data_IF_125001462099
#
_entry.id   IF_125001462099
#
_cell.length_a   1.000
_cell.length_b   1.000
_cell.length_c   1.000
_cell.angle_alpha   90.00
_cell.angle_beta   90.00
_cell.angle_gamma   90.00
#
_symmetry.space_group_name_H-M   'P 1'
#
loop_
_entity.id
_entity.type
_entity.pdbx_description
1 polymer ?
#
# COMPACT_ATOMS: atom_id res chain seq x y z
N UNK A 1 -11.32 33.08 17.30
CA UNK A 1 -10.99 31.28 17.32
C UNK A 1 -9.30 30.65 17.35
N UNK A 2 -9.15 30.35 18.52
CA UNK A 2 -7.81 29.63 18.66
C UNK A 2 -8.24 27.97 18.09
N UNK A 3 -7.66 28.07 16.74
CA UNK A 3 -7.40 26.73 16.17
C UNK A 3 -6.07 25.86 17.38
N UNK A 4 -6.88 24.84 18.05
CA UNK A 4 -5.81 24.01 19.21
C UNK A 4 -4.75 23.02 17.94
N UNK A 5 -3.80 23.52 17.95
CA UNK A 5 -2.81 23.29 17.22
C UNK A 5 -3.15 21.26 17.75
N UNK A 6 -3.18 20.78 16.80
CA UNK A 6 -3.41 19.16 16.31
C UNK A 6 -1.77 18.88 16.88
N UNK A 7 -1.60 18.38 18.00
CA UNK A 7 -0.55 17.81 18.06
C UNK A 7 -0.16 16.81 16.88
N UNK A 8 0.74 17.50 16.12
CA UNK A 8 1.32 16.40 15.10
C UNK A 8 2.08 15.28 15.68
N UNK A 9 1.55 13.87 15.52
CA UNK A 9 1.99 13.10 15.79
C UNK A 9 3.44 12.77 14.91
N UNK A 10 4.34 12.72 15.90
CA UNK A 10 5.79 12.88 15.38
C UNK A 10 5.74 11.40 14.28
N UNK A 11 5.86 11.55 13.05
CA UNK A 11 5.74 10.86 12.54
C UNK A 11 7.15 9.61 12.74
N UNK A 12 6.82 8.83 13.40
CA UNK A 12 7.80 8.30 14.18
C UNK A 12 9.01 7.34 12.91
N UNK A 13 10.17 7.84 12.82
CA UNK A 13 11.44 7.05 11.80
C UNK A 13 11.15 8.12 10.59
N UNK A 14 10.42 9.21 10.64
CA UNK A 14 10.60 9.94 9.37
C UNK A 14 12.24 10.23 8.92
N UNK A 15 13.06 9.54 7.73
CA UNK A 15 14.17 10.30 7.54
C UNK A 15 14.12 10.77 5.98
N UNK A 16 15.08 11.93 6.01
CA UNK A 16 15.03 13.05 4.70
C UNK A 16 15.04 12.08 3.46
N UNK A 17 14.74 12.23 2.63
CA UNK A 17 14.19 11.15 1.40
C UNK A 17 14.01 9.52 1.73
N UNK A 18 13.11 9.38 2.62
CA UNK A 18 12.86 8.01 2.84
C UNK A 18 11.05 7.94 2.42
N UNK A 19 10.56 6.91 2.20
CA UNK A 19 9.39 6.72 2.05
C UNK A 19 8.80 6.68 3.51
N UNK A 20 6.67 7.05 3.68
CA UNK A 20 6.66 6.78 4.46
C UNK A 20 6.42 5.55 5.54
N UNK A 21 6.87 5.26 6.29
CA UNK A 21 6.70 4.49 6.88
C UNK A 21 5.82 4.23 8.22
N UNK A 22 4.80 4.22 8.49
CA UNK A 22 4.12 3.95 9.59
C UNK A 22 3.74 2.68 10.30
N UNK A 23 3.85 2.22 9.35
CA UNK A 23 3.72 0.33 10.04
C UNK A 23 4.70 -0.40 10.90
N UNK A 24 4.28 -0.65 12.32
CA UNK A 24 5.44 -1.28 12.59
C UNK A 24 4.95 -2.61 13.40
N UNK A 25 5.57 -3.64 13.36
CA UNK A 25 5.32 -5.32 13.93
C UNK A 25 4.36 -5.00 15.13
N UNK A 26 4.86 -4.09 15.94
CA UNK A 26 4.26 -3.56 16.79
C UNK A 26 3.17 -2.92 17.29
N UNK A 27 1.65 -3.26 17.47
CA UNK A 27 0.48 -2.70 17.13
C UNK A 27 0.09 -0.90 17.64
N UNK A 28 1.16 -1.12 18.76
CA UNK A 28 1.15 0.68 19.85
C UNK A 28 2.00 1.73 19.25
N UNK A 29 2.95 0.80 18.44
CA UNK A 29 3.84 1.87 17.67
C UNK A 29 3.84 1.92 16.10
N UNK A 30 2.75 1.59 15.88
CA UNK A 30 2.13 1.68 14.53
C UNK A 30 0.85 2.73 14.27
N UNK A 31 0.50 3.17 13.30
CA UNK A 31 -1.04 3.81 12.84
C UNK A 31 -1.84 3.03 13.71
N UNK A 32 -2.75 3.74 14.80
CA UNK A 32 -4.31 3.03 15.52
C UNK A 32 -5.30 3.11 14.75
N UNK A 33 -5.10 4.00 13.31
CA UNK A 33 -6.25 3.98 13.14
C UNK A 33 -6.04 3.48 11.51
N UNK A 34 -7.08 2.43 10.80
CA UNK A 34 -6.90 2.25 9.25
C UNK A 34 -6.64 3.14 8.48
N UNK A 35 -6.32 3.29 7.74
CA UNK A 35 -6.11 4.86 6.59
C UNK A 35 -6.88 4.92 5.74
N UNK A 36 -7.98 3.50 5.31
CA UNK A 36 -9.29 3.23 4.45
C UNK A 36 -10.35 3.87 5.27
N UNK A 37 -10.86 2.89 6.18
CA UNK A 37 -12.21 2.75 6.99
C UNK A 37 -12.10 3.75 7.94
N UNK A 38 -11.19 4.30 8.75
CA UNK A 38 -10.63 4.96 9.83
C UNK A 38 -10.95 4.16 11.27
N UNK A 39 -11.76 2.85 11.56
CA UNK A 39 -11.58 1.62 12.38
C UNK A 39 -10.58 1.85 13.01
N UNK A 40 -10.68 1.63 14.44
CA UNK A 40 -9.53 1.14 15.61
C UNK A 40 -9.15 -0.01 14.98
N UNK A 41 -7.46 -0.16 15.08
CA UNK A 41 -6.85 -1.14 14.66
C UNK A 41 -5.31 -1.19 14.95
N UNK A 42 -5.23 -0.37 16.26
CA UNK A 42 -3.71 -0.61 16.94
C UNK A 42 -4.14 -1.47 17.84
N UNK A 43 -3.59 -0.70 19.56
CA UNK A 43 -3.39 -1.52 20.58
C UNK A 43 -4.72 -2.23 21.34
N UNK A 44 -4.91 -3.27 21.37
CA UNK A 44 -6.19 -3.70 22.12
C UNK A 44 -7.39 -3.63 20.91
N UNK A 45 -7.15 -3.72 19.57
CA UNK A 45 -8.15 -3.88 18.97
C UNK A 45 -8.42 -5.34 18.67
N UNK A 46 -9.93 -5.45 18.44
CA UNK A 46 -10.63 -6.73 18.31
C UNK A 46 -10.09 -6.88 16.19
N UNK A 47 -10.07 -5.95 15.42
CA UNK A 47 -10.31 -5.98 14.45
C UNK A 47 -8.82 -6.20 13.78
N UNK A 48 -9.05 -7.50 12.81
CA UNK A 48 -7.61 -7.91 12.04
C UNK A 48 -7.08 -7.23 11.37
N UNK A 49 -5.47 -6.77 11.46
CA UNK A 49 -4.86 -6.06 10.35
C UNK A 49 -3.50 -6.43 10.26
N UNK A 50 -2.91 -5.92 9.04
CA UNK A 50 -1.99 -6.46 8.49
C UNK A 50 -1.31 -5.26 8.12
N UNK A 51 0.08 -5.73 7.45
CA UNK A 51 1.02 -4.48 6.93
C UNK A 51 0.45 -4.70 5.28
N UNK A 52 0.67 -2.96 5.23
CA UNK A 52 -0.23 -2.40 4.08
C UNK A 52 0.64 -1.77 2.91
N UNK A 53 0.84 -1.78 2.18
CA UNK A 53 1.33 -1.17 0.69
C UNK A 53 0.59 -0.21 0.05
N UNK A 54 0.43 1.07 -0.08
CA UNK A 54 -0.28 2.06 -0.56
C UNK A 54 0.02 1.79 -1.77
N UNK A 55 0.61 1.17 -2.83
CA UNK A 55 0.44 0.30 -3.93
C UNK A 55 0.96 -0.97 -4.07
N UNK A 56 0.08 -1.84 -4.39
CA UNK A 56 0.75 -2.93 -3.85
C UNK A 56 2.22 -3.59 -4.74
N UNK A 57 2.99 -4.22 -4.55
CA UNK A 57 4.02 -4.41 -4.98
C UNK A 57 3.95 -5.06 -6.15
N UNK A 58 2.87 -5.81 -6.81
CA UNK A 58 2.24 -6.23 -8.27
C UNK A 58 1.73 -5.50 -9.33
N UNK A 59 1.45 -3.97 -8.38
CA UNK A 59 0.66 -3.26 -9.07
C UNK A 59 1.27 -3.14 -10.67
N UNK A 60 2.40 -2.95 -10.67
CA UNK A 60 3.73 -2.74 -12.14
C UNK A 60 4.14 -4.27 -12.16
N UNK A 61 4.66 -4.00 -13.68
CA UNK A 61 5.49 -4.84 -13.21
C UNK A 61 7.50 -4.82 -12.86
N UNK A 62 7.47 -5.73 -12.30
CA UNK A 62 8.83 -5.85 -11.20
C UNK A 62 9.73 -5.17 -12.19
N UNK A 63 10.47 -4.31 -11.78
CA UNK A 63 11.68 -2.96 -12.35
C UNK A 63 11.53 -2.11 -12.52
N UNK A 64 9.89 -1.64 -12.81
CA UNK A 64 9.23 -0.41 -13.19
C UNK A 64 9.34 0.19 -12.31
N UNK A 65 8.90 0.34 -11.02
CA UNK A 65 9.66 1.38 -9.79
C UNK A 65 11.08 1.21 -8.92
N UNK A 66 11.91 0.85 -10.01
CA UNK A 66 12.98 1.02 -8.98
C UNK A 66 13.37 -0.20 -8.20
N UNK A 67 13.08 -1.50 -8.66
CA UNK A 67 12.95 -2.60 -7.89
C UNK A 67 11.86 -2.72 -6.42
N UNK A 68 11.36 -1.41 -6.52
CA UNK A 68 10.56 -1.22 -5.42
C UNK A 68 10.71 -0.78 -3.83
N UNK A 69 11.96 -0.29 -4.15
CA UNK A 69 12.54 0.60 -2.65
C UNK A 69 12.56 2.12 -2.69
N UNK A 70 12.36 2.44 -4.07
CA UNK A 70 12.00 3.79 -4.19
C UNK A 70 10.69 4.70 -4.00
N UNK A 71 9.67 3.88 -3.46
CA UNK A 71 8.36 4.46 -3.50
C UNK A 71 7.49 3.37 -2.44
N UNK A 72 7.39 3.69 -1.15
CA UNK A 72 7.03 2.58 0.28
C UNK A 72 6.31 3.51 0.73
N UNK A 73 5.00 3.76 0.77
CA UNK A 73 4.06 3.78 2.03
C UNK A 73 3.66 2.50 2.40
N UNK A 74 4.38 2.69 3.66
CA UNK A 74 3.49 1.19 4.38
C UNK A 74 3.02 1.42 5.42
N UNK A 75 1.70 1.20 5.85
CA UNK A 75 0.69 1.57 7.37
C UNK A 75 0.07 0.16 7.46
N UNK A 76 -0.48 -0.09 8.40
CA UNK A 76 -1.08 -0.88 9.02
C UNK A 76 -2.90 -0.46 8.61
N UNK A 77 -3.11 -1.41 7.83
CA UNK A 77 -4.64 -1.68 7.75
C UNK A 77 -5.67 -2.39 7.91
N UNK A 78 -6.87 -2.73 8.41
CA UNK A 78 -7.83 -3.64 8.47
C UNK A 78 -7.58 -4.68 7.21
N UNK A 79 -7.59 -6.01 7.58
CA UNK A 79 -7.56 -7.08 6.80
C UNK A 79 -8.47 -7.15 5.44
N UNK A 80 -9.97 -6.46 5.50
CA UNK A 80 -11.02 -6.39 4.85
C UNK A 80 -10.56 -5.33 4.09
N UNK A 81 -10.58 -4.13 4.41
CA UNK A 81 -10.08 -2.65 3.26
C UNK A 81 -8.63 -3.34 2.56
N UNK A 82 -7.84 -4.01 3.22
CA UNK A 82 -6.53 -4.38 2.36
C UNK A 82 -6.71 -5.52 1.20
N UNK A 83 -7.56 -6.52 1.66
CA UNK A 83 -7.81 -7.53 0.15
C UNK A 83 -8.76 -6.97 -0.73
N UNK A 84 -9.95 -5.92 -0.38
CA UNK A 84 -10.84 -5.20 -0.66
C UNK A 84 -9.86 -4.22 -2.25
N UNK A 85 -8.77 -3.60 -1.28
CA UNK A 85 -7.98 -2.54 -2.77
C UNK A 85 -7.18 -3.24 -3.41
N UNK A 86 -6.69 -5.09 -3.00
CA UNK A 86 -5.37 -5.48 -3.33
C UNK A 86 -6.52 -6.22 -4.69
N UNK A 87 -7.79 -6.41 -4.65
CA UNK A 87 -8.39 -6.61 -6.17
C UNK A 87 -9.25 -6.08 -6.80
N UNK A 88 -8.90 -4.65 -6.37
CA UNK A 88 -9.29 -3.38 -7.48
C UNK A 88 -7.90 -3.32 -7.61
N UNK A 89 -6.71 -3.03 -7.16
CA UNK A 89 -5.61 -2.87 -8.07
C UNK A 89 -5.12 -4.15 -8.96
N UNK A 90 -6.09 -5.50 -8.64
CA UNK A 90 -5.55 -6.44 -9.64
C UNK A 90 -6.12 -6.26 -10.75
N UNK A 91 -7.57 -6.02 -10.69
CA UNK A 91 -8.17 -5.59 -11.97
C UNK A 91 -7.68 -4.53 -12.95
N UNK A 92 -7.49 -3.39 -12.20
CA UNK A 92 -6.50 -2.09 -12.69
C UNK A 92 -5.44 -2.62 -13.51
N UNK A 93 -4.15 -3.10 -12.51
CA UNK A 93 -3.43 -4.14 -13.26
C UNK A 93 -3.40 -4.67 -14.48
N UNK A 94 -4.51 -5.73 -14.15
CA UNK A 94 -4.91 -6.66 -15.59
C UNK A 94 -5.00 -6.14 -16.33
N UNK A 95 -6.21 -5.56 -16.50
CA UNK A 95 -6.92 -4.15 -18.12
C UNK A 95 -5.88 -3.27 -18.19
N UNK A 96 -4.72 -2.73 -17.03
CA UNK A 96 -3.79 -1.97 -18.19
C UNK A 96 -2.86 -2.90 -18.84
N UNK A 97 -2.49 -3.91 -18.13
CA UNK A 97 -1.29 -4.55 -18.75
C UNK A 97 -1.79 -5.06 -20.63
N UNK A 98 -3.16 -5.85 -20.09
CA UNK A 98 -4.14 -6.04 -21.14
C UNK A 98 -3.83 -5.21 -22.39
N UNK A 99 -4.40 -3.93 -22.32
CA UNK A 99 -4.66 -2.94 -23.07
C UNK A 99 -2.98 -2.10 -23.59
N UNK A 100 -2.00 -2.51 -22.68
CA UNK A 100 -1.02 -1.98 -23.22
C UNK A 100 0.18 -1.90 -24.15
N UNK A 101 0.62 -1.40 -25.31
CA UNK A 101 1.45 -1.53 -25.81
C UNK A 101 2.46 -2.85 -25.73
N UNK A 102 3.11 -2.77 -24.61
CA UNK A 102 4.27 -3.58 -24.18
C UNK A 102 3.82 -4.55 -24.38
N UNK A 103 2.48 -5.34 -24.43
CA UNK A 103 1.84 -6.87 -25.33
C UNK A 103 2.60 -7.65 -25.96
N UNK A 104 2.65 -6.18 -26.51
CA UNK A 104 2.97 -6.48 -28.34
C UNK A 104 4.78 -6.63 -27.90
N UNK A 105 5.41 -5.81 -28.04
CA UNK A 105 7.10 -5.99 -27.88
C UNK A 105 7.75 -6.54 -27.03
N UNK A 106 6.75 -7.48 -25.75
CA UNK A 106 7.71 -7.79 -24.43
C UNK A 106 6.90 -9.50 -24.25
N UNK A 107 6.95 -10.50 -24.59
CA UNK A 107 6.66 -11.81 -24.14
C UNK A 107 6.35 -11.75 -22.52
N UNK A 108 7.52 -11.17 -21.56
CA UNK A 108 7.63 -11.01 -20.26
C UNK A 108 6.16 -10.26 -19.94
N UNK A 109 5.63 -9.31 -20.26
CA UNK A 109 4.20 -8.46 -19.66
C UNK A 109 3.24 -9.25 -20.28
N UNK A 110 3.45 -9.91 -21.80
CA UNK A 110 2.20 -10.69 -22.21
C UNK A 110 1.85 -11.56 -20.68
N UNK A 111 2.87 -12.59 -20.30
CA UNK A 111 3.06 -13.53 -19.51
C UNK A 111 2.31 -13.06 -18.62
N UNK A 112 2.81 -12.02 -17.79
CA UNK A 112 2.54 -11.23 -16.21
C UNK A 112 0.78 -10.26 -16.90
N UNK A 113 0.11 -10.37 -18.22
CA UNK A 113 -0.81 -9.70 -18.18
C UNK A 113 -2.20 -11.30 -18.10
N UNK A 114 -1.45 -12.41 -18.94
CA UNK A 114 -2.20 -13.63 -18.84
C UNK A 114 -2.98 -14.00 -17.54
N UNK A 115 -1.49 -13.67 -17.10
CA UNK A 115 -1.53 -14.58 -14.76
C UNK A 115 -2.57 -13.73 -14.61
N UNK A 116 -2.76 -12.33 -14.42
CA UNK A 116 -3.23 -11.51 -13.82
C UNK A 116 -4.51 -11.37 -14.03
N UNK A 117 -5.20 -11.82 -15.27
CA UNK A 117 -6.47 -12.20 -16.15
C UNK A 117 -7.08 -13.23 -15.16
#
# INVERSE_FOLDING_TARGET
MRYKELKLNKIYGQKNNQPVVWFKKSLSKSNQHCVYCRRFVGDGSTIESNKEHLIGREFVPSGEFGNGDRFNFIFRACKECNDEKSITERHISSVTLLNSPARASSQAHNDLAQRKA
#
